data_IF_270501447867
#
_entry.id   IF_270501447867
#
_cell.length_a   1.000
_cell.length_b   1.000
_cell.length_c   1.000
_cell.angle_alpha   90.00
_cell.angle_beta   90.00
_cell.angle_gamma   90.00
#
_symmetry.space_group_name_H-M   'P 1'
#
loop_
_entity.id
_entity.type
_entity.pdbx_description
1 polymer ?
#
# COMPACT_ATOMS: atom_id res chain seq x y z
N UNK A 1 -72.73 5.22 72.15
CA UNK A 1 -74.22 4.30 72.77
C UNK A 1 -75.27 3.32 71.49
N UNK A 2 -75.14 2.24 72.44
CA UNK A 2 -75.53 1.18 71.52
C UNK A 2 -77.06 1.44 71.17
N UNK A 3 -77.47 0.63 69.88
CA UNK A 3 -78.58 -0.25 69.66
C UNK A 3 -77.90 -1.33 69.26
N UNK A 4 -78.19 -2.51 69.83
CA UNK A 4 -78.20 -3.77 69.43
C UNK A 4 -79.25 -4.57 68.73
N UNK A 5 -79.79 -5.49 67.97
CA UNK A 5 -81.13 -6.07 67.48
C UNK A 5 -80.90 -6.64 66.14
N UNK A 6 -80.22 -8.47 65.97
CA UNK A 6 -80.57 -9.55 65.52
C UNK A 6 -82.04 -9.53 64.62
N UNK A 7 -81.39 -11.00 63.61
CA UNK A 7 -81.94 -11.47 62.78
C UNK A 7 -81.42 -12.24 62.14
N UNK A 8 -80.77 -13.63 62.18
CA UNK A 8 -81.85 -15.00 61.40
C UNK A 8 -81.45 -15.34 60.81
N UNK A 9 -80.29 -16.77 60.35
CA UNK A 9 -80.37 -17.84 59.61
C UNK A 9 -81.03 -17.88 58.41
N UNK A 10 -79.98 -18.75 57.15
CA UNK A 10 -80.10 -19.58 56.94
C UNK A 10 -78.89 -20.20 56.06
N UNK A 11 -78.15 -21.18 56.12
CA UNK A 11 -76.94 -21.81 55.54
C UNK A 11 -77.71 -22.14 54.25
N UNK A 12 -77.03 -21.64 52.52
CA UNK A 12 -77.25 -22.43 51.46
C UNK A 12 -76.19 -22.60 50.94
N UNK A 13 -75.68 -23.96 50.99
CA UNK A 13 -74.06 -24.32 50.65
C UNK A 13 -74.75 -24.79 48.97
N UNK A 14 -74.49 -23.64 48.14
CA UNK A 14 -73.93 -24.01 46.51
C UNK A 14 -72.75 -24.47 46.08
N UNK A 15 -72.81 -25.69 46.22
CA UNK A 15 -71.97 -26.99 45.26
C UNK A 15 -71.43 -26.29 43.46
N UNK A 16 -70.92 -25.15 43.54
CA UNK A 16 -70.69 -25.18 42.31
C UNK A 16 -69.97 -26.28 41.18
N UNK A 17 -70.18 -26.77 40.62
CA UNK A 17 -69.33 -27.93 40.26
C UNK A 17 -68.50 -27.07 39.09
N UNK A 18 -67.16 -26.77 39.15
CA UNK A 18 -66.53 -26.75 38.22
C UNK A 18 -65.88 -27.70 36.64
N UNK A 19 -67.34 -26.79 35.49
CA UNK A 19 -67.28 -27.28 34.58
C UNK A 19 -65.48 -26.99 33.95
N UNK A 20 -64.32 -28.15 33.90
CA UNK A 20 -63.18 -27.76 33.10
C UNK A 20 -63.59 -27.24 31.20
N UNK A 21 -63.29 -26.75 31.00
CA UNK A 21 -63.18 -26.32 29.19
C UNK A 21 -61.79 -26.44 28.99
N UNK A 22 -61.79 -27.62 28.45
CA UNK A 22 -60.59 -27.84 27.70
C UNK A 22 -60.08 -26.71 26.29
N UNK A 23 -59.58 -26.10 26.69
CA UNK A 23 -58.92 -24.85 25.57
C UNK A 23 -58.01 -25.75 25.17
N UNK A 24 -57.77 -25.30 23.95
CA UNK A 24 -56.51 -26.33 22.92
C UNK A 24 -56.03 -24.98 23.12
N UNK A 25 -54.37 -25.14 24.10
CA UNK A 25 -53.39 -23.54 24.24
C UNK A 25 -52.67 -24.18 23.08
N UNK A 26 -52.69 -22.63 22.24
CA UNK A 26 -51.63 -22.91 21.33
C UNK A 26 -50.08 -23.27 21.75
N UNK A 27 -49.27 -23.59 21.16
CA UNK A 27 -48.04 -23.75 21.90
C UNK A 27 -47.10 -22.43 21.92
N UNK A 28 -47.76 -21.28 21.32
CA UNK A 28 -47.14 -19.81 21.50
C UNK A 28 -47.85 -19.35 22.94
N UNK A 29 -48.68 -19.76 24.12
CA UNK A 29 -48.81 -19.64 24.48
C UNK A 29 -48.20 -19.62 25.55
N UNK A 30 -47.21 -20.93 25.38
CA UNK A 30 -46.58 -21.60 26.67
C UNK A 30 -45.56 -20.72 26.90
N UNK A 31 -45.18 -20.17 28.45
CA UNK A 31 -44.19 -19.82 29.05
C UNK A 31 -42.61 -20.43 28.25
N UNK A 32 -42.70 -21.23 28.08
CA UNK A 32 -41.30 -21.75 27.38
C UNK A 32 -41.17 -21.36 25.81
N UNK A 33 -42.36 -21.00 25.02
CA UNK A 33 -42.11 -20.20 24.15
C UNK A 33 -41.91 -18.63 24.08
N UNK A 34 -43.01 -18.22 24.95
CA UNK A 34 -42.83 -16.91 25.34
C UNK A 34 -41.09 -16.32 25.88
N UNK A 35 -40.40 -17.41 26.57
CA UNK A 35 -39.00 -16.91 27.09
C UNK A 35 -38.03 -17.27 25.97
N UNK A 36 -38.23 -18.50 24.85
CA UNK A 36 -37.32 -18.02 23.85
C UNK A 36 -37.52 -17.22 22.63
N UNK A 37 -38.91 -17.28 22.48
CA UNK A 37 -38.95 -16.39 20.92
C UNK A 37 -38.82 -15.24 21.12
N UNK A 38 -39.24 -14.66 19.81
CA UNK A 38 -39.55 -13.21 19.25
C UNK A 38 -40.54 -13.47 18.30
N UNK A 39 -41.62 -13.23 18.29
CA UNK A 39 -43.13 -13.04 17.41
C UNK A 39 -43.42 -14.51 17.38
N UNK A 40 -44.08 -14.83 16.05
CA UNK A 40 -44.71 -16.52 15.52
C UNK A 40 -43.64 -16.80 15.51
N UNK A 41 -44.19 -18.48 15.01
CA UNK A 41 -43.36 -19.38 14.40
C UNK A 41 -43.20 -19.26 12.95
N UNK A 42 -42.04 -19.70 12.45
CA UNK A 42 -41.35 -19.67 10.84
C UNK A 42 -41.53 -21.04 10.59
N UNK A 43 -42.86 -20.76 10.03
CA UNK A 43 -43.60 -22.06 9.16
C UNK A 43 -43.13 -22.55 7.93
N UNK A 44 -42.23 -21.74 6.87
CA UNK A 44 -41.67 -21.81 5.85
C UNK A 44 -40.58 -21.69 6.40
N UNK A 45 -39.72 -22.39 5.23
CA UNK A 45 -38.20 -22.65 4.99
C UNK A 45 -38.02 -20.66 4.68
N UNK A 46 -38.41 -20.19 3.79
CA UNK A 46 -38.49 -18.73 3.21
C UNK A 46 -38.28 -18.07 4.49
N UNK A 47 -39.53 -18.31 5.88
CA UNK A 47 -39.65 -17.73 6.52
C UNK A 47 -38.18 -17.33 7.40
N UNK A 48 -37.46 -18.40 7.44
CA UNK A 48 -36.33 -18.99 8.32
C UNK A 48 -35.17 -18.45 7.27
N UNK A 49 -35.04 -18.21 6.50
CA UNK A 49 -33.86 -17.67 5.89
C UNK A 49 -33.71 -16.26 5.42
N UNK A 50 -34.87 -15.82 5.39
CA UNK A 50 -35.14 -14.28 5.51
C UNK A 50 -34.55 -13.71 7.42
N UNK A 51 -35.22 -14.29 7.99
CA UNK A 51 -34.56 -14.15 9.60
C UNK A 51 -32.96 -14.58 9.82
N UNK A 52 -32.50 -15.59 9.04
CA UNK A 52 -30.99 -15.58 8.98
C UNK A 52 -30.15 -14.76 8.06
N UNK A 53 -31.06 -14.09 7.32
CA UNK A 53 -30.49 -12.74 6.49
C UNK A 53 -30.40 -11.78 6.85
N UNK A 54 -31.32 -11.55 7.92
CA UNK A 54 -31.61 -10.34 8.73
C UNK A 54 -30.59 -10.38 9.98
N UNK A 55 -30.40 -11.23 10.19
CA UNK A 55 -28.88 -11.55 11.39
C UNK A 55 -29.32 -12.14 12.50
N UNK A 56 -30.64 -12.60 12.61
CA UNK A 56 -31.30 -13.22 13.64
C UNK A 56 -31.19 -14.91 13.85
N UNK A 57 -30.91 -15.52 14.96
CA UNK A 57 -30.90 -16.95 15.20
C UNK A 57 -31.98 -17.45 15.24
N UNK A 58 -32.22 -18.31 14.69
CA UNK A 58 -33.38 -19.59 14.81
C UNK A 58 -33.38 -20.40 15.95
N UNK A 59 -34.22 -20.04 17.13
CA UNK A 59 -34.64 -21.59 18.07
C UNK A 59 -34.96 -22.79 16.64
N UNK A 60 -34.47 -24.07 16.87
CA UNK A 60 -35.04 -24.72 16.53
C UNK A 60 -36.26 -25.59 16.86
N UNK A 61 -36.64 -25.96 18.70
CA UNK A 61 -36.87 -26.86 19.01
C UNK A 61 -38.98 -25.96 18.58
N UNK A 62 -38.60 -24.17 18.78
CA UNK A 62 -39.98 -23.91 18.82
C UNK A 62 -40.08 -23.09 17.12
N UNK A 63 -39.01 -23.64 16.41
CA UNK A 63 -38.62 -22.89 14.98
C UNK A 63 -39.38 -20.93 14.85
N UNK A 64 -38.82 -20.32 15.91
CA UNK A 64 -38.82 -19.00 16.05
C UNK A 64 -37.61 -18.27 15.79
N UNK A 65 -37.87 -17.08 15.70
CA UNK A 65 -36.73 -15.75 15.97
C UNK A 65 -36.16 -16.18 17.33
N UNK A 66 -34.91 -16.39 17.85
CA UNK A 66 -34.22 -16.45 18.96
C UNK A 66 -34.51 -15.30 19.89
N UNK A 67 -34.97 -14.90 20.94
CA UNK A 67 -35.37 -13.59 21.75
C UNK A 67 -34.10 -12.84 21.79
N UNK A 68 -33.08 -13.58 22.28
CA UNK A 68 -32.01 -12.96 22.71
C UNK A 68 -31.19 -12.27 21.28
N UNK A 69 -31.69 -13.00 20.53
CA UNK A 69 -30.85 -12.23 18.74
C UNK A 69 -31.55 -11.45 18.61
N UNK A 70 -32.81 -11.72 18.50
CA UNK A 70 -33.89 -10.74 18.23
C UNK A 70 -33.49 -9.26 18.89
N UNK A 71 -33.37 -9.38 20.53
CA UNK A 71 -32.68 -8.00 21.21
C UNK A 71 -31.33 -7.23 20.59
N UNK A 72 -29.95 -8.56 20.33
CA UNK A 72 -29.12 -7.64 19.70
C UNK A 72 -29.04 -7.39 19.10
N UNK A 73 -29.78 -7.93 17.53
CA UNK A 73 -29.70 -7.34 16.21
C UNK A 73 -30.18 -6.23 16.16
N UNK A 74 -31.52 -5.21 16.66
CA UNK A 74 -32.06 -4.23 16.99
C UNK A 74 -31.29 -3.29 17.95
N UNK A 75 -30.50 -3.89 18.81
CA UNK A 75 -29.39 -2.65 19.64
C UNK A 75 -28.70 -2.28 18.49
N UNK A 76 -27.91 -3.42 17.68
CA UNK A 76 -27.03 -3.19 16.98
C UNK A 76 -27.49 -2.28 15.71
N UNK A 77 -28.17 -2.06 15.23
CA UNK A 77 -29.33 -1.79 14.38
C UNK A 77 -29.54 -0.70 14.92
N UNK A 78 -30.12 0.23 16.16
CA UNK A 78 -30.33 1.14 16.99
C UNK A 78 -28.70 1.61 16.75
N UNK A 79 -27.75 1.76 17.38
CA UNK A 79 -26.25 1.95 17.19
C UNK A 79 -25.93 2.23 15.72
N UNK A 80 -25.85 0.96 14.95
CA UNK A 80 -25.52 1.89 13.37
C UNK A 80 -26.70 3.16 12.87
N UNK A 81 -27.86 3.46 13.12
CA UNK A 81 -28.52 4.15 12.80
C UNK A 81 -28.15 5.58 13.38
N UNK A 82 -27.67 5.52 14.87
CA UNK A 82 -27.22 6.80 15.58
C UNK A 82 -25.96 6.71 14.84
N UNK A 83 -25.34 5.96 14.61
CA UNK A 83 -23.92 6.51 13.89
C UNK A 83 -23.99 6.83 12.56
N UNK A 84 -25.05 6.57 11.35
CA UNK A 84 -25.47 6.98 9.97
C UNK A 84 -26.65 7.66 9.83
N UNK A 85 -26.18 8.66 10.64
CA UNK A 85 -27.10 9.74 10.25
C UNK A 85 -27.06 10.54 8.96
N UNK A 86 -28.33 11.14 8.31
CA UNK A 86 -28.38 11.59 6.87
C UNK A 86 -26.86 12.68 7.07
N UNK A 87 -27.15 13.47 7.90
CA UNK A 87 -25.82 15.00 8.44
C UNK A 87 -24.32 14.18 8.59
N UNK A 88 -24.38 12.95 9.43
CA UNK A 88 -23.38 12.37 9.35
C UNK A 88 -22.46 11.75 8.27
N UNK A 89 -23.28 10.97 7.49
CA UNK A 89 -23.29 10.47 6.08
C UNK A 89 -22.69 11.73 5.38
N UNK A 90 -23.14 12.70 5.32
CA UNK A 90 -22.86 14.05 4.35
C UNK A 90 -21.73 14.48 4.56
N UNK A 91 -21.59 14.90 6.31
CA UNK A 91 -19.96 15.38 6.30
C UNK A 91 -18.92 14.07 5.96
N UNK A 92 -19.22 13.04 6.67
CA UNK A 92 -17.92 11.67 5.81
C UNK A 92 -18.42 12.33 4.46
N UNK A 93 -18.77 12.62 3.29
CA UNK A 93 -18.69 12.73 1.91
C UNK A 93 -18.29 13.77 1.75
N UNK A 94 -18.41 14.78 2.32
CA UNK A 94 -17.67 16.20 2.92
C UNK A 94 -16.38 16.20 2.46
N UNK A 95 -15.79 15.39 3.42
CA UNK A 95 -14.58 15.32 3.85
C UNK A 95 -13.22 14.93 3.12
N UNK A 96 -13.97 13.39 2.60
CA UNK A 96 -13.55 12.54 1.71
C UNK A 96 -13.49 13.31 0.58
N UNK A 97 -14.80 14.40 -0.11
CA UNK A 97 -14.50 15.19 -1.29
C UNK A 97 -13.15 15.81 -1.23
N UNK A 98 -13.09 16.88 -0.03
CA UNK A 98 -12.00 17.45 0.28
C UNK A 98 -10.72 16.64 0.16
N UNK A 99 -10.82 16.05 1.07
CA UNK A 99 -9.37 15.44 1.20
C UNK A 99 -8.70 14.69 -0.44
N UNK A 100 -9.86 14.59 -1.45
CA UNK A 100 -9.38 14.08 -3.20
C UNK A 100 -8.80 15.13 -3.32
N UNK A 101 -9.49 16.52 -3.56
CA UNK A 101 -8.98 17.57 -4.17
C UNK A 101 -8.12 17.85 -3.39
N UNK A 102 -7.37 17.64 -2.48
CA UNK A 102 -6.15 18.39 -1.49
C UNK A 102 -5.02 16.92 -2.63
N UNK A 103 -5.11 15.57 -2.53
CA UNK A 103 -4.65 14.83 -3.01
C UNK A 103 -4.44 14.87 -4.93
N UNK A 104 -5.36 15.27 -5.30
CA UNK A 104 -4.97 15.69 -6.72
C UNK A 104 -4.31 16.85 -6.95
N UNK A 105 -4.80 18.01 -6.01
CA UNK A 105 -3.47 18.80 -6.03
C UNK A 105 -2.12 19.17 -5.58
N UNK A 106 -1.93 18.16 -4.78
CA UNK A 106 -0.55 17.53 -4.19
C UNK A 106 -0.12 16.55 -5.12
N UNK A 107 -0.70 15.75 -6.23
CA UNK A 107 0.14 15.15 -7.13
C UNK A 107 -0.07 15.98 -8.21
N UNK A 108 -0.69 16.89 -8.60
CA UNK A 108 -0.26 17.90 -9.70
C UNK A 108 1.49 18.79 -9.50
N UNK A 109 1.13 19.08 -7.98
CA UNK A 109 2.19 20.00 -7.53
C UNK A 109 3.66 19.15 -7.87
N UNK A 110 3.57 17.48 -7.38
CA UNK A 110 4.50 17.31 -7.26
C UNK A 110 4.85 16.37 -8.75
N UNK A 111 3.60 16.47 -10.14
CA UNK A 111 4.11 16.28 -10.99
C UNK A 111 5.22 17.65 -11.80
N UNK A 112 4.48 18.91 -11.46
CA UNK A 112 5.67 19.71 -12.27
C UNK A 112 6.58 19.89 -11.32
N UNK A 113 6.81 19.69 -10.01
CA UNK A 113 8.28 19.82 -9.56
C UNK A 113 8.94 19.07 -10.33
N UNK A 114 8.53 17.46 -10.22
CA UNK A 114 9.47 16.37 -11.23
C UNK A 114 9.62 16.65 -12.15
N UNK A 115 8.66 17.39 -13.18
CA UNK A 115 8.87 18.25 -14.90
C UNK A 115 10.25 19.32 -14.81
N UNK A 116 10.02 19.84 -13.73
CA UNK A 116 11.00 21.06 -13.35
C UNK A 116 12.32 20.70 -12.92
N UNK A 117 12.40 19.54 -12.34
CA UNK A 117 14.18 18.46 -11.93
C UNK A 117 14.44 17.97 -13.32
N UNK A 118 13.29 17.18 -13.82
CA UNK A 118 13.78 16.50 -15.14
C UNK A 118 14.34 17.79 -16.24
N UNK A 119 13.53 18.94 -16.16
CA UNK A 119 14.12 20.06 -17.16
C UNK A 119 15.45 20.36 -17.03
N UNK A 120 15.61 20.86 -15.26
CA UNK A 120 16.88 20.94 -15.12
C UNK A 120 18.30 19.86 -15.18
N UNK A 121 18.12 19.00 -15.09
CA UNK A 121 18.80 17.65 -15.60
C UNK A 121 18.94 17.63 -16.61
N UNK A 122 18.07 17.68 -17.72
CA UNK A 122 18.04 17.54 -19.02
C UNK A 122 19.52 18.71 -19.37
N UNK A 123 18.71 19.90 -18.89
CA UNK A 123 19.37 21.20 -19.58
C UNK A 123 21.35 21.07 -18.83
N UNK A 124 21.47 20.07 -17.62
CA UNK A 124 22.43 20.02 -16.87
C UNK A 124 23.64 19.31 -17.78
N UNK A 125 22.59 17.62 -18.89
CA UNK A 125 23.32 17.11 -19.25
C UNK A 125 23.71 17.91 -20.93
N UNK A 126 22.87 18.68 -21.24
CA UNK A 126 23.03 19.38 -22.53
C UNK A 126 24.18 20.24 -22.20
N UNK A 127 23.87 20.98 -21.16
CA UNK A 127 25.23 21.87 -21.48
C UNK A 127 26.72 20.82 -20.96
N UNK A 128 26.84 19.88 -20.47
CA UNK A 128 27.58 18.38 -20.00
C UNK A 128 28.11 18.48 -21.42
N UNK A 129 26.96 18.09 -22.83
CA UNK A 129 27.46 16.99 -24.22
C UNK A 129 28.23 18.47 -25.06
N UNK A 130 27.61 19.62 -24.73
CA UNK A 130 28.73 21.05 -25.39
C UNK A 130 30.25 21.06 -25.09
N UNK A 131 30.58 20.34 -23.28
CA UNK A 131 31.90 20.36 -22.89
C UNK A 131 32.74 19.18 -23.12
N UNK A 132 31.88 17.99 -23.40
CA UNK A 132 32.63 16.46 -23.68
C UNK A 132 33.12 16.25 -24.89
N UNK A 133 34.48 15.95 -25.42
CA UNK A 133 34.92 15.43 -26.72
C UNK A 133 35.01 13.42 -25.98
N UNK A 134 34.57 12.68 -26.88
CA UNK A 134 34.61 11.35 -26.75
C UNK A 134 35.35 10.67 -27.58
N UNK A 135 36.54 10.23 -27.23
CA UNK A 135 37.80 9.51 -28.01
C UNK A 135 37.89 8.49 -27.87
N UNK A 136 37.78 7.60 -28.48
CA UNK A 136 38.28 5.91 -29.11
C UNK A 136 39.58 6.17 -28.55
N UNK A 137 40.14 5.65 -27.46
CA UNK A 137 41.57 5.70 -26.67
C UNK A 137 41.98 3.79 -26.27
N UNK A 138 42.31 3.58 -27.47
CA UNK A 138 43.34 2.52 -27.08
C UNK A 138 44.63 2.72 -26.27
N UNK A 139 44.26 1.73 -24.82
CA UNK A 139 45.24 1.88 -23.69
C UNK A 139 46.33 1.44 -24.50
N UNK A 140 46.73 0.30 -25.36
CA UNK A 140 48.20 -0.42 -25.85
C UNK A 140 48.40 0.33 -26.96
N UNK A 141 48.36 1.73 -27.34
CA UNK A 141 48.25 2.39 -28.51
C UNK A 141 48.32 3.48 -28.23
N UNK A 142 48.03 4.50 -27.79
CA UNK A 142 47.83 5.72 -27.18
C UNK A 142 48.98 6.66 -26.10
N UNK A 143 48.77 8.15 -26.44
CA UNK A 143 49.98 8.17 -25.70
C UNK A 143 49.66 8.12 -23.73
N UNK A 144 50.21 8.81 -22.90
CA UNK A 144 49.65 8.98 -21.57
C UNK A 144 48.93 9.61 -21.70
N UNK A 145 48.66 10.99 -22.34
CA UNK A 145 47.84 12.39 -22.40
C UNK A 145 47.05 12.01 -23.03
N UNK A 146 46.74 11.30 -23.92
CA UNK A 146 45.74 10.81 -24.63
C UNK A 146 44.42 10.10 -23.71
N UNK A 147 45.16 8.87 -22.79
CA UNK A 147 44.90 8.24 -22.02
C UNK A 147 44.50 9.13 -20.51
N UNK A 148 45.03 10.02 -20.50
CA UNK A 148 44.77 10.75 -19.31
C UNK A 148 43.76 11.72 -19.56
N UNK A 149 42.92 12.26 -20.81
CA UNK A 149 41.99 13.16 -21.45
C UNK A 149 40.98 12.43 -21.56
N UNK A 150 40.81 10.78 -20.86
CA UNK A 150 39.51 9.70 -20.93
C UNK A 150 38.81 10.44 -19.66
N UNK A 151 37.97 11.09 -19.91
CA UNK A 151 37.18 11.15 -18.68
C UNK A 151 36.71 10.15 -17.40
N UNK A 152 36.80 10.36 -16.15
CA UNK A 152 37.61 9.44 -15.11
C UNK A 152 38.57 8.70 -14.80
N UNK A 153 39.42 9.00 -16.59
CA UNK A 153 40.43 8.17 -15.92
C UNK A 153 42.11 9.13 -15.53
N UNK A 154 42.22 10.32 -15.89
CA UNK A 154 43.02 11.27 -15.39
C UNK A 154 44.47 10.68 -15.30
N UNK A 155 45.70 11.72 -14.60
CA UNK A 155 47.29 11.25 -15.33
C UNK A 155 47.65 10.12 -14.35
N UNK A 156 47.09 10.34 -13.08
CA UNK A 156 47.37 9.12 -12.35
C UNK A 156 47.58 7.87 -12.67
N UNK A 157 46.05 7.58 -13.08
CA UNK A 157 45.78 6.13 -13.49
C UNK A 157 46.61 6.03 -15.53
N UNK A 158 46.58 6.83 -15.73
CA UNK A 158 46.93 6.83 -17.38
C UNK A 158 48.78 6.59 -17.32
N UNK A 159 49.52 7.38 -15.98
CA UNK A 159 51.25 6.71 -15.91
C UNK A 159 50.92 5.95 -15.19
N UNK A 160 49.81 4.83 -14.84
CA UNK A 160 50.32 3.57 -14.06
C UNK A 160 49.96 2.93 -15.35
N UNK A 161 49.15 2.74 -16.52
CA UNK A 161 48.81 2.03 -17.52
C UNK A 161 49.62 2.12 -18.34
N UNK A 162 51.16 3.27 -18.25
CA UNK A 162 52.34 2.94 -19.28
C UNK A 162 52.81 2.14 -18.66
N UNK A 163 53.26 2.44 -17.53
CA UNK A 163 54.26 1.07 -16.52
C UNK A 163 53.79 -0.01 -16.63
N UNK A 164 52.79 -0.39 -16.62
CA UNK A 164 51.67 -1.88 -16.78
C UNK A 164 52.32 -2.13 -18.35
N UNK A 165 51.98 -1.45 -19.55
CA UNK A 165 51.82 -1.72 -20.59
C UNK A 165 53.40 -2.23 -21.16
N UNK A 166 54.56 -1.52 -20.60
CA UNK A 166 55.79 -1.17 -21.17
C UNK A 166 56.51 -2.56 -20.56
N UNK A 167 55.98 -3.47 -19.75
CA UNK A 167 56.40 -4.58 -19.34
C UNK A 167 55.88 -5.64 -20.04
N UNK A 168 54.10 -5.24 -20.19
CA UNK A 168 53.53 -6.30 -21.48
C UNK A 168 52.81 -5.63 -22.00
N UNK A 169 51.94 -5.86 -23.14
CA UNK A 169 50.72 -5.55 -23.51
C UNK A 169 49.63 -5.99 -22.80
N UNK A 170 48.61 -5.09 -22.54
CA UNK A 170 47.49 -5.43 -21.67
C UNK A 170 46.45 -6.62 -23.18
N UNK A 171 46.24 -7.60 -22.33
CA UNK A 171 45.58 -8.78 -23.39
C UNK A 171 43.77 -8.31 -23.29
N UNK A 172 43.30 -8.27 -21.77
CA UNK A 172 42.20 -7.37 -22.07
C UNK A 172 41.43 -6.43 -20.85
N UNK A 173 40.52 -6.43 -20.65
CA UNK A 173 39.61 -5.75 -19.53
C UNK A 173 40.05 -6.15 -17.73
N UNK A 174 40.29 -7.77 -18.03
CA UNK A 174 40.50 -8.74 -16.87
C UNK A 174 41.68 -8.09 -16.35
N UNK A 175 42.98 -8.15 -17.51
CA UNK A 175 43.94 -8.26 -17.46
C UNK A 175 44.24 -6.26 -16.90
N UNK A 176 43.73 -5.73 -17.56
CA UNK A 176 43.88 -3.64 -16.90
C UNK A 176 43.41 -4.02 -15.33
N UNK A 177 42.37 -4.33 -15.42
CA UNK A 177 42.08 -3.99 -13.69
C UNK A 177 42.47 -4.83 -12.76
N UNK A 178 43.49 -6.10 -13.02
CA UNK A 178 43.86 -6.84 -12.16
C UNK A 178 45.46 -5.82 -12.10
N UNK A 179 46.32 -5.49 -13.16
CA UNK A 179 47.14 -4.71 -12.58
C UNK A 179 47.11 -2.78 -12.71
N UNK A 180 45.88 -2.61 -12.62
CA UNK A 180 45.88 -0.82 -12.44
C UNK A 180 44.70 -0.50 -11.41
N UNK A 181 45.37 -0.51 -10.15
CA UNK A 181 43.88 -0.22 -8.91
C UNK A 181 43.52 0.68 -9.21
N UNK A 182 43.16 2.27 -9.84
CA UNK A 182 42.67 2.70 -10.52
C UNK A 182 41.14 2.00 -10.78
N UNK A 183 41.29 1.17 -11.78
CA UNK A 183 40.29 -0.19 -12.67
C UNK A 183 39.65 -1.06 -11.43
N UNK A 184 40.38 -1.32 -10.59
CA UNK A 184 39.61 -2.29 -9.58
C UNK A 184 38.60 -1.91 -9.15
N UNK A 185 37.84 -0.57 -9.13
CA UNK A 185 36.32 -0.72 -9.22
C UNK A 185 36.03 -0.65 -10.25
N UNK A 186 34.52 -1.25 -10.15
CA UNK A 186 33.98 -1.77 -11.43
C UNK A 186 32.90 -0.40 -12.02
N UNK A 187 32.61 0.59 -10.78
CA UNK A 187 32.52 1.48 -11.43
C UNK A 187 33.63 2.45 -12.34
N UNK A 188 34.65 2.23 -12.03
CA UNK A 188 35.78 3.21 -12.71
C UNK A 188 35.88 2.53 -13.98
N UNK A 189 36.08 1.36 -13.84
CA UNK A 189 36.22 0.97 -15.28
C UNK A 189 34.94 0.65 -16.07
N UNK A 190 33.67 0.79 -16.18
CA UNK A 190 32.70 1.38 -16.83
C UNK A 190 32.75 2.53 -17.21
N UNK A 191 32.98 3.52 -16.21
CA UNK A 191 33.22 5.27 -16.57
C UNK A 191 33.92 4.89 -17.75
N UNK A 192 35.11 4.75 -17.58
CA UNK A 192 36.41 5.00 -18.34
C UNK A 192 36.20 3.89 -19.93
N UNK A 193 35.46 2.81 -19.89
CA UNK A 193 34.67 2.25 -21.18
C UNK A 193 33.85 3.15 -21.73
N UNK A 194 33.30 3.93 -20.86
CA UNK A 194 31.88 4.47 -21.46
C UNK A 194 32.15 6.01 -22.47
N UNK A 195 33.34 6.08 -21.56
CA UNK A 195 34.29 7.54 -21.81
C UNK A 195 35.20 7.45 -23.03
N UNK A 196 34.86 5.99 -24.27
CA UNK A 196 36.07 5.64 -24.96
C UNK A 196 37.16 5.17 -24.29
N UNK A 197 37.46 4.87 -23.65
CA UNK A 197 39.19 3.79 -23.12
C UNK A 197 38.72 2.44 -23.78
N UNK A 198 39.62 1.92 -24.69
CA UNK A 198 39.38 0.57 -25.58
C UNK A 198 40.84 -0.17 -24.81
N UNK A 199 40.85 -1.68 -24.95
CA UNK A 199 41.63 -2.82 -25.03
C UNK A 199 41.71 -3.00 -26.37
N UNK A 200 42.79 -3.04 -27.03
CA UNK A 200 43.02 -3.56 -28.53
C UNK A 200 41.21 -3.22 -29.32
N UNK A 201 41.08 -2.36 -29.20
CA UNK A 201 39.44 -1.47 -29.97
C UNK A 201 38.59 -2.47 -29.67
N UNK A 202 38.44 -3.44 -28.12
CA UNK A 202 37.50 -3.53 -27.34
C UNK A 202 37.22 -2.93 -26.22
N UNK A 203 35.75 -2.05 -25.97
CA UNK A 203 35.44 -1.61 -25.02
C UNK A 203 34.65 -2.66 -24.18
N UNK A 204 34.93 -2.73 -22.63
CA UNK A 204 34.51 -3.40 -21.60
C UNK A 204 32.53 -3.94 -21.97
N UNK A 205 32.88 -5.05 -21.81
CA UNK A 205 31.30 -5.93 -21.99
C UNK A 205 30.19 -5.47 -21.19
N UNK A 206 29.45 -4.80 -22.03
CA UNK A 206 28.07 -4.13 -21.29
C UNK A 206 28.44 -2.73 -21.05
N UNK A 207 29.68 -1.72 -21.47
CA UNK A 207 29.91 -0.39 -21.14
C UNK A 207 30.29 0.08 -22.76
N UNK A 208 29.86 -0.41 -24.11
CA UNK A 208 30.24 0.25 -24.79
C UNK A 208 30.44 1.71 -24.89
N UNK A 209 30.81 2.74 -25.57
CA UNK A 209 30.62 4.47 -25.35
C UNK A 209 29.73 4.54 -26.03
N UNK A 210 29.27 5.75 -24.81
CA UNK A 210 27.96 6.39 -24.70
C UNK A 210 28.13 7.53 -24.47
N UNK A 211 27.65 8.55 -24.94
CA UNK A 211 27.87 10.32 -25.06
C UNK A 211 26.79 10.34 -23.87
N UNK A 212 25.76 10.07 -23.56
CA UNK A 212 25.09 10.52 -22.59
C UNK A 212 25.09 10.18 -21.43
N UNK A 213 25.79 8.78 -21.60
CA UNK A 213 26.39 8.54 -19.80
C UNK A 213 27.58 9.45 -19.57
N UNK A 214 28.87 9.45 -20.30
CA UNK A 214 29.76 9.99 -20.87
C UNK A 214 29.69 11.31 -20.09
N UNK A 215 28.59 12.25 -20.56
CA UNK A 215 28.08 13.67 -20.43
C UNK A 215 27.44 13.89 -18.75
N UNK A 216 26.89 12.16 -18.35
CA UNK A 216 26.08 12.60 -16.99
C UNK A 216 27.84 12.49 -15.66
N UNK A 217 28.65 10.90 -16.42
CA UNK A 217 30.02 11.30 -15.67
C UNK A 217 30.89 12.53 -15.44
N UNK A 218 30.81 12.85 -16.79
CA UNK A 218 31.50 14.28 -16.65
C UNK A 218 31.27 15.54 -15.98
N UNK A 219 29.62 15.38 -16.30
CA UNK A 219 28.96 16.44 -15.25
C UNK A 219 28.19 16.04 -13.66
N UNK A 220 28.82 15.33 -13.01
CA UNK A 220 29.20 14.58 -12.09
C UNK A 220 30.11 14.66 -11.33
N UNK A 221 31.42 14.45 -11.82
CA UNK A 221 32.69 15.21 -12.03
C UNK A 221 32.80 16.18 -11.25
N UNK A 222 32.63 17.08 -12.36
CA UNK A 222 32.53 18.52 -12.16
C UNK A 222 31.88 18.97 -11.04
N UNK A 223 30.58 18.31 -10.26
CA UNK A 223 29.91 18.72 -9.38
C UNK A 223 30.57 18.47 -8.03
N UNK A 224 31.17 17.32 -8.40
CA UNK A 224 32.18 16.97 -6.69
C UNK A 224 33.63 17.75 -6.86
N UNK A 225 33.93 18.48 -8.10
CA UNK A 225 35.46 18.99 -7.89
C UNK A 225 34.78 20.27 -7.17
N UNK A 226 33.56 20.84 -7.92
CA UNK A 226 33.22 22.33 -6.99
C UNK A 226 32.54 22.49 -5.80
N UNK A 227 32.35 21.07 -5.10
CA UNK A 227 32.16 20.80 -3.83
C UNK A 227 33.66 20.45 -3.06
N UNK A 228 34.21 20.73 -3.40
CA UNK A 228 35.72 20.14 -2.49
C UNK A 228 36.89 21.50 -2.85
N UNK A 229 36.03 22.29 -3.57
CA UNK A 229 36.94 23.39 -3.70
C UNK A 229 35.92 24.55 -2.76
#
# INVERSE_FOLDING_TARGET
MNKISQSSTILVAILSTTLLMATCSKTQDSQAYQAACHGEPLRTLEQRNQAMEDGYLINEQFRCIDKASYIAVNEQEAKWRAANTPEAIAKRMRDFAKQREIEVQQRALEAEERARQDATEESRLAEAMQNIVIRDVDINTATADEIADVISVGHEAATKIIEERNKRRFRDWADLVYRVNHFGSAKNAVFASTCGLNVDGKSLEGAPPDARMAANIYATLEMQKKRRD
#
